data_IF_682996161220
#
_entry.id   IF_682996161220
#
_cell.length_a   1.000
_cell.length_b   1.000
_cell.length_c   1.000
_cell.angle_alpha   90.00
_cell.angle_beta   90.00
_cell.angle_gamma   90.00
#
_symmetry.space_group_name_H-M   'P 1'
#
loop_
_entity.id
_entity.type
_entity.pdbx_description
1 polymer ?
#
# COMPACT_ATOMS: atom_id res chain seq x y z
N UNK A 1 20.93 30.02 -47.03
CA UNK A 1 21.70 29.86 -45.76
C UNK A 1 20.51 29.05 -44.84
N UNK A 2 20.20 28.24 -44.33
CA UNK A 2 19.12 27.85 -43.78
C UNK A 2 19.76 27.55 -42.16
N UNK A 3 19.70 28.41 -41.42
CA UNK A 3 20.13 28.35 -40.18
C UNK A 3 19.39 27.54 -39.42
N UNK A 4 19.87 26.43 -38.63
CA UNK A 4 19.05 25.30 -38.05
C UNK A 4 18.57 26.05 -36.33
N UNK A 5 17.11 26.08 -36.27
CA UNK A 5 16.71 26.51 -34.91
C UNK A 5 17.22 25.99 -33.89
N UNK A 6 17.27 26.48 -32.97
CA UNK A 6 18.13 25.53 -31.56
C UNK A 6 16.80 25.09 -31.05
N UNK A 7 16.55 23.44 -30.93
CA UNK A 7 15.98 22.93 -30.26
C UNK A 7 15.87 23.15 -28.95
N UNK A 8 14.44 22.78 -28.07
CA UNK A 8 14.47 23.74 -26.74
C UNK A 8 15.02 22.38 -25.76
N UNK A 9 16.31 22.26 -25.35
CA UNK A 9 16.81 21.02 -24.26
C UNK A 9 15.93 21.34 -23.40
N UNK A 10 14.54 20.55 -23.33
CA UNK A 10 14.18 20.30 -21.89
C UNK A 10 14.71 19.07 -21.59
N UNK A 11 15.78 19.32 -20.79
CA UNK A 11 16.15 18.50 -20.13
C UNK A 11 15.59 18.52 -18.24
N UNK A 12 14.78 17.48 -18.74
CA UNK A 12 14.08 16.84 -18.17
C UNK A 12 15.16 16.00 -17.14
N UNK A 13 15.62 16.21 -16.03
CA UNK A 13 16.14 14.80 -15.32
C UNK A 13 15.45 13.87 -15.81
N UNK A 14 16.85 12.72 -15.83
CA UNK A 14 15.93 11.73 -15.68
C UNK A 14 15.20 11.17 -14.10
N UNK A 15 14.30 11.04 -14.13
CA UNK A 15 13.59 10.57 -13.42
C UNK A 15 14.30 9.15 -12.70
N UNK A 16 14.56 9.31 -11.63
CA UNK A 16 15.40 7.98 -11.23
C UNK A 16 14.14 6.53 -11.46
N UNK A 17 14.18 6.03 -12.43
CA UNK A 17 13.12 4.97 -12.29
C UNK A 17 13.52 3.84 -12.16
N UNK A 18 14.92 3.92 -10.57
CA UNK A 18 15.12 3.02 -10.23
C UNK A 18 13.93 3.11 -9.22
N UNK A 19 13.68 4.32 -8.23
CA UNK A 19 12.97 4.61 -7.09
C UNK A 19 11.82 4.71 -7.64
N UNK A 20 11.39 4.99 -8.73
CA UNK A 20 10.01 4.54 -9.43
C UNK A 20 9.72 3.16 -9.29
N UNK A 21 10.45 2.45 -9.88
CA UNK A 21 9.66 1.20 -9.91
C UNK A 21 9.64 0.32 -8.62
N UNK A 22 10.75 0.73 -7.52
CA UNK A 22 10.81 0.02 -6.94
C UNK A 22 9.79 0.65 -5.50
N UNK A 23 8.99 1.90 -5.46
CA UNK A 23 7.64 2.52 -4.85
C UNK A 23 7.02 1.68 -5.63
N UNK A 24 6.30 1.65 -6.93
CA UNK A 24 5.17 0.55 -7.41
C UNK A 24 4.98 -0.75 -6.87
N UNK A 25 6.43 -1.45 -7.01
CA UNK A 25 6.87 -2.83 -5.92
C UNK A 25 6.18 -2.64 -5.16
N UNK A 26 6.54 -1.98 -3.77
CA UNK A 26 6.66 -1.82 -2.83
C UNK A 26 4.83 -1.37 -2.44
N UNK A 27 4.19 -0.63 -3.77
CA UNK A 27 2.92 -0.42 -3.18
C UNK A 27 2.04 -1.64 -3.71
N UNK A 28 2.65 -2.64 -4.50
CA UNK A 28 1.76 -3.81 -4.95
C UNK A 28 1.79 -4.53 -4.39
N UNK A 29 3.13 -4.72 -3.47
CA UNK A 29 2.93 -5.95 -2.14
C UNK A 29 2.27 -5.71 -0.77
N UNK A 30 1.58 -4.59 -0.89
CA UNK A 30 1.02 -4.49 0.30
C UNK A 30 -0.11 -4.02 -0.46
N UNK A 31 -0.58 -4.04 -1.38
CA UNK A 31 -1.55 -4.38 -1.83
C UNK A 31 -2.39 -5.97 -1.75
N UNK A 32 -1.29 -6.87 -2.39
CA UNK A 32 -1.33 -7.98 -1.95
C UNK A 32 -1.69 -8.48 -0.44
N UNK A 33 -1.07 -8.27 0.42
CA UNK A 33 -1.19 -8.53 1.51
C UNK A 33 -2.35 -7.98 2.47
N UNK A 34 -2.66 -7.03 2.07
CA UNK A 34 -4.02 -6.47 2.29
C UNK A 34 -5.36 -7.42 1.55
N UNK A 35 -4.98 -7.52 0.98
CA UNK A 35 -5.88 -8.52 0.04
C UNK A 35 -5.92 -10.16 0.47
N UNK A 36 -5.18 -10.32 0.85
CA UNK A 36 -4.65 -11.74 1.49
C UNK A 36 -5.16 -12.13 3.05
N UNK A 37 -5.23 -11.07 4.04
CA UNK A 37 -5.82 -11.29 4.93
C UNK A 37 -7.20 -10.86 4.80
N UNK A 38 -8.11 -9.79 3.99
CA UNK A 38 -9.19 -9.82 3.73
C UNK A 38 -9.68 -11.28 3.30
N UNK A 39 -8.99 -11.71 2.20
CA UNK A 39 -9.71 -13.00 1.73
C UNK A 39 -9.63 -14.28 2.91
N UNK A 40 -8.70 -14.16 4.12
CA UNK A 40 -8.41 -15.13 5.38
C UNK A 40 -9.44 -14.82 6.28
N UNK A 41 -9.91 -13.58 6.47
CA UNK A 41 -11.20 -13.08 7.72
C UNK A 41 -12.59 -13.78 6.71
N UNK A 42 -12.66 -13.71 5.28
CA UNK A 42 -13.67 -13.83 4.22
C UNK A 42 -14.00 -15.99 4.02
N UNK A 43 -12.68 -16.02 4.39
CA UNK A 43 -12.60 -17.87 3.88
C UNK A 43 -11.69 -18.63 5.04
N UNK A 44 -12.51 -18.98 6.01
CA UNK A 44 -12.49 -19.92 7.16
C UNK A 44 -11.27 -21.22 6.60
N UNK A 45 -11.55 -21.33 5.61
CA UNK A 45 -10.76 -22.83 5.22
C UNK A 45 -9.17 -22.24 4.38
N UNK A 46 -8.62 -20.78 4.74
CA UNK A 46 -7.50 -19.98 4.37
C UNK A 46 -6.62 -20.86 5.14
N UNK A 47 -5.00 -20.88 4.12
CA UNK A 47 -4.19 -21.69 4.78
C UNK A 47 -3.68 -20.33 6.19
N UNK A 48 -3.58 -19.50 5.31
CA UNK A 48 -3.35 -18.67 6.77
C UNK A 48 -4.41 -18.27 8.01
N UNK A 49 -5.63 -18.72 7.93
CA UNK A 49 -6.31 -18.50 9.05
C UNK A 49 -6.15 -19.82 10.35
N UNK A 50 -4.80 -20.11 10.11
CA UNK A 50 -3.96 -21.16 11.19
C UNK A 50 -3.76 -19.96 12.42
N UNK A 51 -3.11 -18.44 10.82
CA UNK A 51 -2.49 -17.37 12.09
C UNK A 51 -3.95 -16.95 13.09
N UNK A 52 -3.26 -16.94 13.95
CA UNK A 52 -4.32 -16.07 15.10
C UNK A 52 -4.92 -14.70 14.84
N UNK A 53 -6.14 -14.54 15.33
CA UNK A 53 -6.44 -13.07 15.47
C UNK A 53 -5.15 -12.16 15.48
N UNK A 54 -4.69 -12.22 16.94
CA UNK A 54 -3.10 -11.10 17.04
C UNK A 54 -2.49 -11.13 16.05
N UNK A 55 -1.92 -12.73 15.31
CA UNK A 55 -1.09 -12.41 14.25
C UNK A 55 -1.23 -11.77 13.04
N UNK A 56 -2.57 -11.51 12.96
CA UNK A 56 -3.33 -10.78 11.59
C UNK A 56 -3.01 -9.79 12.17
N UNK A 57 -3.25 -9.09 13.50
CA UNK A 57 -3.81 -7.71 13.81
C UNK A 57 -2.17 -6.71 13.90
N UNK A 58 -0.77 -7.89 13.80
CA UNK A 58 0.69 -7.41 14.10
C UNK A 58 1.19 -7.42 12.80
N UNK A 59 -0.04 -8.27 11.76
CA UNK A 59 0.82 -7.75 10.51
C UNK A 59 0.20 -6.75 9.66
N UNK A 60 -0.97 -6.76 10.62
CA UNK A 60 -1.83 -5.06 9.66
C UNK A 60 -1.18 -3.97 10.35
N UNK A 61 -0.90 -3.44 11.24
CA UNK A 61 0.39 -2.75 12.08
C UNK A 61 1.26 -2.45 11.25
N UNK A 62 1.72 -3.58 10.79
CA UNK A 62 3.33 -3.25 9.91
C UNK A 62 3.28 -2.78 8.51
N UNK A 63 2.05 -3.52 8.21
CA UNK A 63 1.03 -2.64 6.79
C UNK A 63 0.66 -1.13 6.73
N UNK A 64 0.43 -0.93 7.71
CA UNK A 64 -0.11 0.84 8.01
C UNK A 64 1.22 1.20 7.85
N UNK A 65 2.30 1.18 8.61
CA UNK A 65 3.87 1.95 9.12
C UNK A 65 4.31 2.14 7.39
N UNK A 66 4.49 0.78 6.67
CA UNK A 66 4.81 1.22 5.41
C UNK A 66 4.23 2.12 4.05
N UNK A 67 2.88 1.53 4.74
CA UNK A 67 1.99 2.85 3.97
C UNK A 67 2.49 4.46 4.55
N UNK A 68 2.61 4.55 5.57
CA UNK A 68 3.20 6.22 6.35
C UNK A 68 4.30 6.28 5.53
N UNK A 69 5.69 5.10 5.15
CA UNK A 69 6.83 5.30 4.77
C UNK A 69 6.47 5.91 3.02
N UNK A 70 5.82 4.96 2.50
CA UNK A 70 5.38 5.66 1.06
C UNK A 70 5.05 6.76 0.93
N UNK A 71 3.84 7.24 1.55
CA UNK A 71 3.41 8.31 1.66
C UNK A 71 4.15 9.54 2.44
N UNK A 72 5.57 9.19 2.64
CA UNK A 72 6.42 10.36 3.03
C UNK A 72 7.42 10.64 1.77
N UNK A 73 7.75 9.17 1.18
CA UNK A 73 8.47 8.97 -0.32
C UNK A 73 8.31 9.37 -1.49
N UNK A 74 6.49 9.16 -1.17
CA UNK A 74 6.16 9.61 -2.69
C UNK A 74 6.19 11.12 -3.61
N UNK A 75 6.53 12.01 -2.71
CA UNK A 75 6.52 13.16 -3.13
C UNK A 75 7.86 13.41 -4.28
N UNK A 76 8.54 12.23 -3.34
CA UNK A 76 10.52 12.33 -3.71
C UNK A 76 10.71 11.73 -5.41
N UNK A 77 9.66 11.14 -5.90
CA UNK A 77 9.41 10.50 -7.07
C UNK A 77 8.43 10.46 -7.77
N UNK A 78 7.19 10.94 -7.49
CA UNK A 78 6.19 11.27 -8.16
C UNK A 78 5.67 12.60 -8.89
N UNK A 79 5.49 12.46 -9.92
CA UNK A 79 5.00 13.81 -10.25
C UNK A 79 3.79 14.21 -10.28
N UNK A 80 3.31 15.71 -10.33
CA UNK A 80 2.47 16.06 -9.73
C UNK A 80 1.10 15.68 -10.34
N UNK A 81 1.10 14.88 -11.49
CA UNK A 81 -0.08 14.34 -12.03
C UNK A 81 -0.25 12.64 -11.99
N UNK A 82 0.82 11.95 -11.10
CA UNK A 82 0.36 11.35 -10.80
C UNK A 82 0.08 11.01 -9.20
N UNK A 83 0.60 11.72 -8.61
CA UNK A 83 0.36 11.66 -6.89
C UNK A 83 -0.94 11.31 -6.60
N UNK A 84 -2.21 12.08 -6.87
CA UNK A 84 -3.33 12.40 -6.89
C UNK A 84 -3.74 10.62 -6.95
N UNK A 85 -3.38 10.26 -7.70
CA UNK A 85 -3.99 8.77 -8.11
C UNK A 85 -3.12 7.68 -7.03
N UNK A 86 -2.13 8.22 -6.79
CA UNK A 86 -0.81 7.17 -6.01
C UNK A 86 -1.65 7.28 -4.36
N UNK A 87 -1.75 8.93 -4.37
CA UNK A 87 -2.46 9.47 -2.61
C UNK A 87 -3.47 8.23 -2.65
N UNK A 88 -4.89 8.25 -3.57
CA UNK A 88 -6.25 7.75 -3.90
C UNK A 88 -6.01 6.27 -3.78
N UNK A 89 -5.14 5.87 -4.24
CA UNK A 89 -4.81 3.95 -3.68
C UNK A 89 -4.25 3.90 -2.20
N UNK A 90 -3.52 4.67 -1.54
CA UNK A 90 -3.04 4.77 -0.41
C UNK A 90 -4.05 4.72 1.07
N UNK A 91 -4.64 5.47 0.72
CA UNK A 91 -6.04 5.78 1.12
C UNK A 91 -7.16 4.72 1.43
N UNK A 92 -6.96 4.15 -0.10
CA UNK A 92 -7.71 3.00 0.30
C UNK A 92 -7.50 1.91 1.26
N UNK A 93 -5.88 1.75 0.69
CA UNK A 93 -5.20 0.69 2.03
C UNK A 93 -4.91 1.07 3.34
N UNK A 94 -5.19 2.42 3.21
CA UNK A 94 -5.75 2.52 4.78
C UNK A 94 -6.41 2.28 5.52
N UNK A 95 -7.79 2.88 4.65
CA UNK A 95 -9.18 2.45 4.71
C UNK A 95 -9.29 0.87 5.01
N UNK A 96 -8.75 0.01 4.14
CA UNK A 96 -8.93 -1.49 4.16
C UNK A 96 -8.37 -2.38 4.93
N UNK A 97 -6.90 -1.62 5.38
CA UNK A 97 -6.49 -2.10 6.68
C UNK A 97 -7.65 -1.55 8.00
N UNK A 98 -7.91 -0.43 8.32
CA UNK A 98 -8.65 -0.41 9.45
C UNK A 98 -9.77 -1.04 9.33
N UNK A 99 -10.40 -1.20 8.44
CA UNK A 99 -11.89 -1.79 8.36
C UNK A 99 -11.35 -3.44 8.60
N UNK A 100 -10.36 -4.05 8.20
CA UNK A 100 -9.86 -5.15 8.67
C UNK A 100 -9.28 -5.49 10.29
N UNK A 101 -8.49 -4.25 10.73
CA UNK A 101 -8.30 -4.29 12.11
C UNK A 101 -9.57 -4.37 13.20
N UNK A 102 -11.10 -3.47 12.51
CA UNK A 102 -12.14 -3.41 14.04
C UNK A 102 -12.45 -4.50 13.47
N UNK A 103 -12.57 -5.56 12.43
CA UNK A 103 -13.39 -6.36 12.22
C UNK A 103 -12.46 -7.67 12.72
N UNK A 104 -11.48 -7.98 12.76
CA UNK A 104 -9.88 -8.79 14.02
C UNK A 104 -10.62 -8.53 15.56
N UNK A 105 -10.38 -7.51 15.21
CA UNK A 105 -10.71 -7.30 17.20
C UNK A 105 -12.11 -7.25 17.07
N UNK A 106 -13.61 -6.82 16.81
CA UNK A 106 -14.53 -7.87 17.01
C UNK A 106 -14.36 -9.33 17.03
N UNK A 107 -14.07 -9.85 16.30
CA UNK A 107 -14.15 -11.39 16.40
C UNK A 107 -13.17 -11.43 17.43
N UNK A 108 -11.74 -11.27 17.63
CA UNK A 108 -11.76 -11.56 19.31
C UNK A 108 -11.74 -11.53 20.45
N UNK A 109 -12.83 -10.25 20.53
CA UNK A 109 -13.48 -10.19 21.64
C UNK A 109 -14.93 -11.39 21.73
N UNK A 110 -15.27 -11.82 20.48
CA UNK A 110 -16.05 -12.82 20.72
C UNK A 110 -15.67 -14.10 21.25
N UNK A 111 -14.06 -14.26 21.17
CA UNK A 111 -13.94 -15.60 21.65
C UNK A 111 -13.80 -15.52 23.29
N UNK A 112 -13.19 -14.53 23.64
CA UNK A 112 -13.21 -14.33 24.92
C UNK A 112 -14.34 -14.39 25.67
N UNK A 113 -15.74 -13.86 25.19
CA UNK A 113 -17.01 -14.06 25.76
C UNK A 113 -17.16 -15.17 25.49
N UNK A 114 -16.84 -16.35 25.07
CA UNK A 114 -17.38 -17.95 24.64
C UNK A 114 -16.77 -18.86 25.29
N UNK A 115 -15.56 -18.29 25.98
CA UNK A 115 -14.57 -19.20 26.49
C UNK A 115 -14.78 -19.58 27.73
#
# INVERSE_FOLDING_TARGET
MWSPEPEPKFKIAPRDLSELTTLSRHKSHLLSQITQIKNCLENVDSPLNQAGPKNKLALLSKIKGKIDVLQNERYRVLSDEELPNFESNLDKMEEDADNLESSLDSHNQNWYERS
#
